data_IF_662204893226
#
_entry.id   IF_662204893226
#
_cell.length_a   1.000
_cell.length_b   1.000
_cell.length_c   1.000
_cell.angle_alpha   90.00
_cell.angle_beta   90.00
_cell.angle_gamma   90.00
#
_symmetry.space_group_name_H-M   'P 1'
#
loop_
_entity.id
_entity.type
_entity.pdbx_description
1 polymer ?
#
# COMPACT_ATOMS: atom_id res chain seq x y z
N UNK A 1 8.78 -4.39 -17.74
CA UNK A 1 7.89 -3.38 -17.25
C UNK A 1 6.96 -3.76 -16.26
N UNK A 2 7.34 -3.23 -15.06
CA UNK A 2 6.18 -3.55 -13.87
C UNK A 2 4.40 -3.03 -14.51
N UNK A 3 4.06 -4.23 -13.53
CA UNK A 3 2.76 -4.21 -13.38
C UNK A 3 2.06 -2.87 -12.54
N UNK A 4 1.34 -2.11 -13.81
CA UNK A 4 1.04 -0.69 -12.74
C UNK A 4 0.69 -0.99 -11.00
N UNK A 5 -0.40 -2.13 -10.48
CA UNK A 5 -1.15 -2.14 -9.09
C UNK A 5 0.37 -2.74 -8.23
N UNK A 6 1.25 -3.61 -9.05
CA UNK A 6 2.73 -3.87 -8.24
C UNK A 6 3.91 -1.79 -8.09
N UNK A 7 3.82 -1.92 -9.02
CA UNK A 7 4.38 -0.40 -9.02
C UNK A 7 3.98 0.30 -8.14
N UNK A 8 2.75 0.28 -7.96
CA UNK A 8 1.93 1.54 -6.87
C UNK A 8 2.57 0.73 -5.24
N UNK A 9 2.17 -0.57 -5.48
CA UNK A 9 2.16 -0.86 -4.11
C UNK A 9 3.92 -0.75 -3.73
N UNK A 10 4.68 -0.81 -4.14
CA UNK A 10 6.15 -0.79 -3.99
C UNK A 10 6.45 0.96 -3.99
N UNK A 11 5.71 1.74 -4.51
CA UNK A 11 5.41 3.08 -3.82
C UNK A 11 5.45 3.36 -2.35
N UNK A 12 4.32 2.79 -2.38
CA UNK A 12 3.41 2.69 -0.86
C UNK A 12 4.34 2.36 0.17
N UNK A 13 4.93 1.22 0.03
CA UNK A 13 5.79 0.64 0.69
C UNK A 13 6.85 1.51 0.93
N UNK A 14 7.69 1.93 0.20
CA UNK A 14 8.95 2.90 0.20
C UNK A 14 8.96 4.25 0.79
N UNK A 15 7.04 5.01 1.05
CA UNK A 15 6.59 5.63 1.68
C UNK A 15 6.36 5.52 3.38
N UNK A 16 5.76 4.30 3.24
CA UNK A 16 5.54 3.35 4.66
C UNK A 16 6.90 3.29 5.21
N UNK A 17 7.86 3.35 4.76
CA UNK A 17 9.37 2.66 5.30
C UNK A 17 9.83 4.50 5.91
N UNK A 18 9.36 5.35 4.70
CA UNK A 18 10.02 7.00 5.35
C UNK A 18 9.35 7.33 6.57
N UNK A 19 7.65 7.12 6.36
CA UNK A 19 6.73 7.36 7.91
C UNK A 19 7.37 6.13 9.03
N UNK A 20 8.44 5.82 8.84
CA UNK A 20 8.86 4.69 10.25
C UNK A 20 8.22 3.78 9.67
N UNK A 21 7.72 3.13 9.31
CA UNK A 21 7.32 1.27 9.01
C UNK A 21 8.49 0.55 8.42
N UNK A 22 8.05 -0.66 9.08
CA UNK A 22 9.19 -1.79 8.85
C UNK A 22 7.94 -2.77 7.92
N UNK A 23 8.62 -2.84 6.22
CA UNK A 23 7.42 -3.45 5.62
C UNK A 23 7.88 -5.20 5.62
N UNK A 24 6.81 -5.86 6.44
CA UNK A 24 6.95 -7.13 6.67
C UNK A 24 7.00 -7.92 5.14
N UNK A 25 5.93 -7.77 4.23
CA UNK A 25 5.54 -8.47 3.90
C UNK A 25 4.88 -6.87 2.55
N UNK A 26 5.11 -7.81 1.27
CA UNK A 26 4.23 -7.37 0.21
C UNK A 26 3.54 -8.90 -0.64
N UNK A 27 2.14 -8.07 -1.05
CA UNK A 27 1.79 -9.17 -1.65
C UNK A 27 1.41 -10.79 -0.49
N UNK A 28 1.31 -10.58 0.41
CA UNK A 28 0.87 -11.85 1.15
C UNK A 28 -0.39 -12.61 0.92
N UNK A 29 -0.55 -13.26 0.71
CA UNK A 29 -1.32 -14.76 0.02
C UNK A 29 -1.80 -15.70 1.28
N UNK A 30 -3.29 -15.98 1.24
CA UNK A 30 -3.97 -16.74 2.41
C UNK A 30 -5.06 -17.54 1.38
N UNK A 31 -5.31 -19.16 1.72
CA UNK A 31 -6.41 -19.93 1.07
C UNK A 31 -7.41 -18.54 1.40
N UNK A 32 -7.81 -17.54 2.43
CA UNK A 32 -8.66 -17.11 2.81
C UNK A 32 -8.41 -15.77 1.63
N UNK A 33 -7.45 -15.39 1.22
CA UNK A 33 -6.97 -13.94 0.36
C UNK A 33 -6.12 -13.20 0.01
N UNK A 34 -5.67 -11.92 -0.24
CA UNK A 34 -4.36 -11.39 -0.49
C UNK A 34 -4.32 -10.02 0.37
N UNK A 35 -3.49 -9.41 0.93
CA UNK A 35 -2.73 -7.90 1.59
C UNK A 35 -1.86 -7.97 0.84
N UNK A 36 -1.82 -6.49 0.23
CA UNK A 36 -1.16 -5.56 -0.48
C UNK A 36 0.16 -5.70 0.56
N UNK A 37 -0.29 -4.88 1.42
CA UNK A 37 1.03 -4.59 2.22
C UNK A 37 0.83 -5.28 3.95
N UNK A 38 2.04 -5.39 4.36
CA UNK A 38 1.69 -5.42 6.15
C UNK A 38 2.89 -4.65 6.34
N UNK A 39 2.30 -3.84 7.31
CA UNK A 39 3.72 -2.71 7.79
C UNK A 39 3.66 -3.00 9.23
N UNK A 40 5.04 -3.14 9.92
CA UNK A 40 4.77 -3.52 11.34
C UNK A 40 5.37 -1.52 11.92
N UNK A 41 5.29 -1.17 12.80
CA UNK A 41 5.51 0.38 13.07
C UNK A 41 5.97 0.28 14.84
N UNK A 42 7.17 0.20 14.77
CA UNK A 42 7.81 -0.21 16.46
C UNK A 42 6.92 0.46 17.47
N UNK A 43 7.33 1.79 16.87
CA UNK A 43 7.00 3.03 17.80
C UNK A 43 6.07 3.27 18.19
N UNK A 44 4.65 2.53 17.57
CA UNK A 44 3.56 2.89 17.90
C UNK A 44 2.81 1.65 18.57
N UNK A 45 3.54 0.18 18.03
CA UNK A 45 3.14 -0.83 18.28
C UNK A 45 2.34 -1.51 17.11
N UNK A 46 1.67 -0.92 16.16
CA UNK A 46 0.89 -0.95 15.30
C UNK A 46 1.09 -1.94 14.21
N UNK A 47 0.48 -2.82 14.18
CA UNK A 47 0.79 -3.53 12.49
C UNK A 47 -0.30 -3.50 11.69
N UNK A 48 0.35 -2.62 10.52
CA UNK A 48 -1.01 -2.10 9.48
C UNK A 48 -0.60 -3.18 8.48
N UNK A 49 -2.12 -3.28 7.97
CA UNK A 49 -2.66 -4.26 6.90
C UNK A 49 -3.23 -3.23 5.88
N UNK A 50 -2.73 -2.81 4.92
CA UNK A 50 -2.65 -1.86 3.53
C UNK A 50 -3.42 -2.40 2.53
N UNK A 51 -4.15 -1.95 2.07
CA UNK A 51 -5.31 -2.08 0.85
C UNK A 51 -4.28 -1.14 -0.28
N UNK A 52 -3.63 -1.29 -1.38
CA UNK A 52 -3.12 -0.33 -2.40
C UNK A 52 -3.79 -0.25 -3.69
N UNK A 53 -4.64 0.98 -3.91
CA UNK A 53 -5.20 1.20 -5.32
C UNK A 53 -4.61 1.62 -6.20
N UNK A 54 -3.97 1.55 -7.00
CA UNK A 54 -3.39 1.99 -8.21
C UNK A 54 -4.88 3.07 -9.27
N UNK A 55 -4.73 3.83 -9.32
CA UNK A 55 -5.50 4.15 -10.64
C UNK A 55 -4.85 4.47 -11.41
N UNK A 56 -5.30 5.17 -12.88
CA UNK A 56 -5.07 5.56 -13.68
C UNK A 56 -5.97 6.39 -14.36
N UNK A 57 -5.96 7.64 -15.39
CA UNK A 57 -6.84 8.77 -16.17
C UNK A 57 -8.28 7.55 -17.20
N UNK A 58 -8.90 7.59 -16.64
CA UNK A 58 -10.53 7.16 -16.58
C UNK A 58 -11.03 6.40 -16.30
N UNK A 59 -10.31 5.84 -15.24
CA UNK A 59 -11.51 4.96 -13.94
C UNK A 59 -11.27 5.99 -12.74
N UNK A 60 -13.00 6.50 -12.98
CA UNK A 60 -13.33 7.36 -11.87
C UNK A 60 -14.29 6.63 -10.73
N UNK A 61 -14.18 5.43 -10.76
CA UNK A 61 -14.44 4.69 -9.14
C UNK A 61 -14.87 5.82 -8.05
N UNK A 62 -16.02 6.95 -8.41
CA UNK A 62 -16.29 7.03 -7.06
C UNK A 62 -15.84 7.14 -5.59
N UNK A 63 -14.68 7.67 -5.28
CA UNK A 63 -14.32 7.70 -3.93
C UNK A 63 -13.46 6.79 -3.30
N UNK A 64 -12.06 6.88 -2.52
CA UNK A 64 -11.40 5.93 -2.21
C UNK A 64 -12.02 5.42 -0.85
N UNK A 65 -12.81 5.95 -0.26
CA UNK A 65 -13.66 5.27 0.93
C UNK A 65 -14.34 4.12 0.57
N UNK A 66 -15.56 4.84 -0.99
CA UNK A 66 -16.27 3.35 -0.93
C UNK A 66 -15.91 2.29 -1.74
N UNK A 67 -14.97 2.45 -1.78
CA UNK A 67 -14.23 1.31 -2.67
C UNK A 67 -13.92 0.30 -2.16
N UNK A 68 -13.56 0.02 -0.40
CA UNK A 68 -13.81 -1.13 -0.04
C UNK A 68 -15.08 -1.38 0.54
N UNK A 69 -15.78 -2.04 -0.03
CA UNK A 69 -17.18 -2.27 0.36
C UNK A 69 -16.96 -3.64 1.30
N UNK A 70 -18.07 -3.96 2.42
CA UNK A 70 -17.92 -4.43 3.69
C UNK A 70 -17.23 -6.22 3.20
N UNK A 71 -18.06 -7.00 2.30
CA UNK A 71 -17.57 -7.78 1.91
C UNK A 71 -16.31 -7.91 1.67
N UNK A 72 -15.14 -6.42 1.07
CA UNK A 72 -13.62 -6.64 0.98
C UNK A 72 -13.27 -6.67 2.66
N UNK A 73 -13.85 -5.53 3.21
CA UNK A 73 -13.39 -5.36 4.60
C UNK A 73 -13.30 -6.81 5.43
N UNK A 74 -14.47 -7.34 5.47
CA UNK A 74 -14.58 -8.84 6.10
C UNK A 74 -13.34 -9.20 5.87
N UNK A 75 -13.02 -9.81 4.27
CA UNK A 75 -12.08 -10.56 3.59
C UNK A 75 -10.93 -10.20 4.46
N UNK A 76 -10.20 -8.94 4.40
CA UNK A 76 -9.19 -8.45 4.92
C UNK A 76 -8.96 -8.68 6.53
N UNK A 77 -10.20 -9.00 6.90
CA UNK A 77 -10.09 -9.17 8.36
C UNK A 77 -9.90 -10.60 8.41
N UNK A 78 -10.39 -11.34 7.69
CA UNK A 78 -10.41 -13.18 7.71
C UNK A 78 -8.75 -13.66 7.07
N UNK A 79 -7.83 -12.75 6.27
CA UNK A 79 -6.76 -13.03 5.79
C UNK A 79 -5.83 -12.64 7.16
N UNK A 80 -6.00 -11.08 7.54
CA UNK A 80 -5.39 -11.19 8.70
C UNK A 80 -5.62 -11.71 9.96
N UNK A 81 -6.68 -12.21 10.33
CA UNK A 81 -6.93 -13.39 11.27
C UNK A 81 -5.72 -14.37 11.05
N UNK A 82 -5.77 -15.10 10.08
CA UNK A 82 -4.83 -15.88 9.66
C UNK A 82 -3.55 -16.08 9.45
N UNK A 83 -3.29 -14.13 8.44
CA UNK A 83 -1.90 -14.31 9.07
C UNK A 83 -1.03 -13.80 10.38
N UNK A 84 -2.12 -13.47 11.52
CA UNK A 84 -1.68 -13.76 12.82
C UNK A 84 -1.69 -14.54 13.79
N UNK A 85 -2.45 -15.60 13.22
CA UNK A 85 -2.77 -16.95 13.63
C UNK A 85 -0.85 -18.06 13.16
N UNK A 86 -0.61 -17.58 11.93
CA UNK A 86 0.64 -17.92 11.35
C UNK A 86 1.76 -17.48 11.76
N UNK A 87 1.79 -16.31 12.70
CA UNK A 87 3.11 -15.40 13.08
C UNK A 87 2.67 -14.99 14.37
N UNK A 88 2.92 -15.66 15.59
CA UNK A 88 2.62 -15.58 16.71
C UNK A 88 3.03 -13.83 17.55
N UNK A 89 4.13 -13.78 17.09
CA UNK A 89 5.15 -13.14 17.28
C UNK A 89 4.83 -11.72 17.15
N UNK A 90 3.76 -11.24 16.24
CA UNK A 90 2.82 -10.12 16.05
C UNK A 90 0.86 -9.90 16.02
N UNK A 91 1.09 -11.20 17.87
CA UNK A 91 -0.15 -11.23 18.11
C UNK A 91 -0.47 -10.30 18.55
N UNK A 92 0.52 -9.70 19.68
CA UNK A 92 0.03 -8.32 20.45
C UNK A 92 0.19 -7.15 19.97
N UNK A 93 0.57 -7.25 18.79
CA UNK A 93 0.22 -5.73 18.09
C UNK A 93 -1.40 -4.93 17.78
N UNK A 94 -1.54 -3.80 18.01
CA UNK A 94 -2.55 -3.31 17.54
C UNK A 94 -2.96 -3.36 15.96
N UNK A 95 -3.71 -3.82 15.64
CA UNK A 95 -4.17 -3.94 14.02
C UNK A 95 -4.86 -3.09 13.66
N UNK A 96 -4.44 -2.34 12.36
CA UNK A 96 -4.90 -1.44 11.80
C UNK A 96 -4.63 -2.07 10.30
N UNK A 97 -6.36 -1.30 9.66
CA UNK A 97 -6.33 -1.58 8.49
C UNK A 97 -6.52 -0.12 7.63
N UNK A 98 -5.57 -0.49 6.49
CA UNK A 98 -5.10 1.05 6.24
C UNK A 98 -5.75 0.77 4.56
N UNK A 99 -5.92 2.08 3.65
CA UNK A 99 -6.02 2.25 2.16
C UNK A 99 -5.07 3.15 1.81
N UNK A 100 -4.09 3.06 1.10
CA UNK A 100 -3.37 3.94 0.42
C UNK A 100 -4.37 4.17 -1.52
N UNK A 101 -4.35 5.26 -1.69
CA UNK A 101 -4.58 5.93 -2.97
C UNK A 101 -3.33 6.09 -4.00
N UNK A 102 -3.19 5.76 -4.61
CA UNK A 102 -2.45 5.94 -5.95
C UNK A 102 -3.02 6.73 -7.13
N UNK A 103 -2.50 7.50 -7.48
CA UNK A 103 -2.36 8.11 -8.96
C UNK A 103 -1.39 7.78 -9.95
N UNK A 104 -1.78 7.28 -10.63
CA UNK A 104 -1.03 7.35 -11.87
C UNK A 104 -0.90 8.28 -13.03
N UNK A 105 -0.41 9.53 -13.36
CA UNK A 105 -0.14 10.65 -14.29
C UNK A 105 0.43 10.35 -15.47
N UNK A 106 0.95 9.06 -15.73
CA UNK A 106 1.36 8.78 -17.03
C UNK A 106 2.20 7.74 -17.10
N UNK A 107 2.23 6.49 -18.37
CA UNK A 107 3.31 5.72 -18.18
C UNK A 107 4.38 5.98 -18.87
N UNK A 108 5.40 5.96 -18.55
CA UNK A 108 6.73 6.99 -19.31
C UNK A 108 7.20 6.33 -20.47
N UNK A 109 6.72 4.40 -20.60
CA UNK A 109 7.17 3.87 -21.58
C UNK A 109 9.02 2.96 -21.20
N UNK A 110 9.38 2.32 -21.21
CA UNK A 110 10.69 1.64 -21.38
C UNK A 110 11.88 2.38 -21.67
N UNK A 111 12.02 3.91 -21.66
CA UNK A 111 13.23 4.51 -22.14
C UNK A 111 13.53 4.53 -20.67
N UNK A 112 15.44 4.12 -20.71
CA UNK A 112 16.04 3.76 -19.95
C UNK A 112 16.34 5.21 -19.02
N UNK A 113 15.91 5.40 -17.81
CA UNK A 113 16.13 6.41 -16.74
C UNK A 113 17.61 6.90 -16.30
N UNK A 114 18.61 6.79 -17.14
CA UNK A 114 19.99 7.22 -17.05
C UNK A 114 19.69 8.08 -15.48
N UNK A 115 19.74 7.57 -14.31
CA UNK A 115 20.55 8.09 -13.33
C UNK A 115 19.90 7.15 -11.91
N UNK A 116 21.06 6.52 -11.24
CA UNK A 116 20.13 5.68 -10.10
C UNK A 116 20.68 6.80 -9.27
N UNK A 117 19.57 7.38 -8.61
CA UNK A 117 19.50 8.30 -7.37
C UNK A 117 18.30 7.57 -7.01
N UNK A 118 18.73 6.94 -6.14
CA UNK A 118 18.32 6.47 -4.24
C UNK A 118 17.59 7.88 -4.32
N UNK A 119 15.90 7.73 -3.99
CA UNK A 119 15.53 9.09 -3.98
C UNK A 119 16.03 9.15 -2.02
N UNK A 120 17.05 9.72 -1.95
CA UNK A 120 16.76 11.15 -0.43
C UNK A 120 15.68 11.95 -0.92
N UNK A 121 14.82 12.32 -1.96
CA UNK A 121 13.59 12.57 -2.08
C UNK A 121 12.81 12.39 -0.74
N UNK A 122 12.37 13.26 -0.12
CA UNK A 122 11.13 12.47 0.50
C UNK A 122 10.02 12.79 0.24
N UNK A 123 9.56 11.45 0.38
CA UNK A 123 8.12 11.24 -0.44
C UNK A 123 7.08 12.05 0.32
N UNK A 124 6.59 13.06 0.05
CA UNK A 124 5.45 14.00 0.56
C UNK A 124 4.06 13.49 -0.50
N UNK A 125 2.91 12.76 0.78
CA UNK A 125 1.52 13.19 0.19
C UNK A 125 1.29 14.42 -0.92
N UNK A 126 0.90 13.86 -2.01
CA UNK A 126 0.59 14.51 -3.10
C UNK A 126 1.63 14.62 -4.15
N UNK A 127 2.56 14.86 -3.44
CA UNK A 127 4.20 14.79 -4.69
C UNK A 127 3.88 13.52 -5.91
N UNK A 128 4.05 13.87 -7.09
CA UNK A 128 4.38 13.06 -8.04
C UNK A 128 5.70 12.61 -8.64
N UNK A 129 6.10 11.31 -8.34
CA UNK A 129 7.77 11.05 -8.83
C UNK A 129 7.58 9.96 -9.98
N UNK A 130 8.49 9.65 -10.57
CA UNK A 130 8.86 8.74 -11.09
C UNK A 130 9.03 7.57 -10.42
N UNK A 131 8.59 6.24 -10.87
CA UNK A 131 8.87 5.28 -9.83
C UNK A 131 8.15 3.85 -10.82
N UNK A 132 9.59 2.85 -10.98
CA UNK A 132 9.19 2.12 -12.22
C UNK A 132 8.76 2.22 -13.00
N UNK A 133 8.98 3.32 -13.97
CA UNK A 133 9.09 3.73 -15.48
C UNK A 133 7.38 4.29 -15.43
N UNK A 134 6.65 4.08 -14.15
CA UNK A 134 5.96 5.54 -14.00
C UNK A 134 5.83 6.52 -13.39
N UNK A 135 4.98 7.42 -13.47
CA UNK A 135 4.64 8.80 -12.96
C UNK A 135 3.61 8.87 -11.85
N UNK A 136 4.02 8.41 -10.67
CA UNK A 136 3.20 8.09 -9.58
C UNK A 136 3.05 9.06 -8.41
N UNK A 137 1.53 9.69 -8.01
CA UNK A 137 1.23 10.29 -6.77
C UNK A 137 0.65 9.53 -5.34
N UNK A 138 0.94 9.29 -4.49
CA UNK A 138 -0.04 9.04 -3.83
C UNK A 138 -0.72 9.89 -3.18
N UNK A 139 -2.08 10.18 -3.71
CA UNK A 139 -3.18 11.02 -3.33
C UNK A 139 -3.71 11.02 -1.61
N UNK A 140 -3.71 9.79 -1.39
CA UNK A 140 -4.62 9.92 0.38
C UNK A 140 -3.89 8.72 0.34
N UNK A 141 -3.79 8.62 1.95
CA UNK A 141 -3.68 7.61 2.98
C UNK A 141 -4.55 7.42 4.05
N UNK A 142 -5.45 6.61 3.91
CA UNK A 142 -6.29 6.60 5.23
C UNK A 142 -6.10 5.28 5.88
N UNK A 143 -5.80 6.36 6.93
CA UNK A 143 -5.52 4.98 8.25
C UNK A 143 -7.09 4.10 8.98
N UNK A 144 -6.75 3.20 9.30
CA UNK A 144 -7.86 3.13 10.07
C UNK A 144 -9.08 2.87 9.60
N UNK A 145 -9.19 2.44 7.67
CA UNK A 145 -10.15 3.04 7.48
C UNK A 145 -11.50 2.11 7.11
N UNK A 146 -11.37 1.20 8.10
CA UNK A 146 -11.87 -0.06 8.35
C UNK A 146 -12.82 -0.10 10.01
N UNK A 147 -12.63 1.04 10.69
CA UNK A 147 -12.60 1.43 11.98
C UNK A 147 -13.46 0.22 12.62
N UNK A 148 -13.16 0.30 13.87
CA UNK A 148 -13.77 -1.04 15.05
C UNK A 148 -14.93 -0.89 15.25
#
# INVERSE_FOLDING_TARGET
MVDLGRAGESFVAAWLGQQGGEILHQRWRSPWGEIDLIAHFPGTKILAFVEVKTRSGGNWDQGGLLAVNARKQEKLRQTASYFLASQPQWSDLNCRFDVAIVFCLGNLGAKPIQSEESPSANFELGQAMVWQGYHLQLEQYLTDAFGG
#
